data_IF_821349940271
#
_entry.id   IF_821349940271
#
_cell.length_a   1.000
_cell.length_b   1.000
_cell.length_c   1.000
_cell.angle_alpha   90.00
_cell.angle_beta   90.00
_cell.angle_gamma   90.00
#
_symmetry.space_group_name_H-M   'P 1'
#
loop_
_entity.id
_entity.type
_entity.pdbx_description
1 polymer ?
#
# COMPACT_ATOMS: atom_id res chain seq x y z
N UNK A 1 -40.60 67.42 -12.05
CA UNK A 1 -39.15 66.64 -11.49
C UNK A 1 -39.55 64.93 -11.67
N UNK A 2 -40.10 64.71 -12.59
CA UNK A 2 -40.24 63.11 -12.66
C UNK A 2 -38.48 62.53 -13.41
N UNK A 3 -38.45 63.33 -14.93
CA UNK A 3 -37.53 62.92 -15.59
C UNK A 3 -35.98 63.04 -15.19
N UNK A 4 -36.21 63.07 -14.44
CA UNK A 4 -34.44 63.27 -13.62
C UNK A 4 -33.84 61.94 -12.76
N UNK A 5 -35.12 61.55 -12.05
CA UNK A 5 -34.80 59.75 -11.15
C UNK A 5 -35.17 58.92 -12.55
N UNK A 6 -35.42 58.86 -13.24
CA UNK A 6 -35.28 57.49 -14.42
C UNK A 6 -33.81 57.17 -15.11
N UNK A 7 -33.29 58.59 -15.15
CA UNK A 7 -31.95 58.09 -15.84
C UNK A 7 -30.73 58.35 -15.15
N UNK A 8 -30.96 58.12 -13.33
CA UNK A 8 -30.01 58.18 -12.85
C UNK A 8 -30.29 56.43 -12.20
N UNK A 9 -31.54 55.66 -12.20
CA UNK A 9 -31.94 54.52 -12.14
C UNK A 9 -31.09 53.40 -13.09
N UNK A 10 -31.35 54.12 -14.71
CA UNK A 10 -30.91 53.54 -15.87
C UNK A 10 -29.23 53.96 -15.54
N UNK A 11 -28.49 54.29 -15.35
CA UNK A 11 -27.01 54.48 -15.44
C UNK A 11 -26.59 53.56 -13.94
N UNK A 12 -27.30 53.26 -12.99
CA UNK A 12 -26.96 52.47 -11.83
C UNK A 12 -26.84 50.83 -12.54
N UNK A 13 -27.93 50.77 -13.46
CA UNK A 13 -28.21 49.16 -14.06
C UNK A 13 -27.65 48.93 -14.95
N UNK A 14 -26.83 50.00 -16.02
CA UNK A 14 -26.28 49.73 -16.68
C UNK A 14 -24.45 49.64 -15.94
N UNK A 15 -23.95 50.36 -15.33
CA UNK A 15 -22.98 49.75 -14.50
C UNK A 15 -22.97 48.91 -13.86
N UNK A 16 -23.92 48.17 -13.34
CA UNK A 16 -23.97 46.60 -12.51
C UNK A 16 -24.01 45.83 -13.45
N UNK A 17 -24.55 45.74 -14.65
CA UNK A 17 -24.36 45.01 -15.74
C UNK A 17 -22.81 45.14 -16.46
N UNK A 18 -22.31 46.29 -16.39
CA UNK A 18 -20.72 46.25 -16.66
C UNK A 18 -19.96 45.33 -15.52
N UNK A 19 -20.65 45.38 -14.51
CA UNK A 19 -19.47 44.45 -13.13
C UNK A 19 -19.77 43.63 -13.39
N UNK A 20 -21.04 42.93 -13.78
CA UNK A 20 -21.22 41.54 -13.96
C UNK A 20 -20.45 40.83 -14.95
N UNK A 21 -20.22 41.60 -15.96
CA UNK A 21 -19.56 41.26 -17.13
C UNK A 21 -17.92 40.99 -16.87
N UNK A 22 -17.44 42.03 -16.06
CA UNK A 22 -16.23 42.22 -16.21
C UNK A 22 -15.69 41.14 -14.80
N UNK A 23 -16.89 40.90 -13.85
CA UNK A 23 -16.46 39.48 -12.50
C UNK A 23 -16.84 38.67 -13.61
N UNK A 24 -17.36 38.22 -14.50
CA UNK A 24 -17.57 36.84 -15.05
C UNK A 24 -16.08 36.52 -16.21
N UNK A 25 -15.96 37.28 -16.97
CA UNK A 25 -14.77 37.35 -17.45
C UNK A 25 -13.70 36.88 -16.91
N UNK A 26 -13.62 37.56 -15.52
CA UNK A 26 -11.96 37.19 -14.59
C UNK A 26 -12.49 36.19 -14.11
N UNK A 27 -13.46 35.82 -13.94
CA UNK A 27 -13.88 34.33 -13.22
C UNK A 27 -13.62 33.22 -14.17
N UNK A 28 -13.51 33.21 -15.77
CA UNK A 28 -13.53 32.91 -16.61
C UNK A 28 -11.91 32.72 -17.02
N UNK A 29 -11.25 33.52 -17.23
CA UNK A 29 -9.78 33.33 -17.14
C UNK A 29 -9.14 32.92 -16.28
N UNK A 30 -9.75 33.18 -14.80
CA UNK A 30 -9.15 32.14 -13.63
C UNK A 30 -9.61 31.00 -13.47
N UNK A 31 -10.19 30.57 -14.39
CA UNK A 31 -10.83 28.79 -14.58
C UNK A 31 -9.42 27.96 -15.50
N UNK A 32 -9.53 29.05 -16.64
CA UNK A 32 -9.11 28.50 -17.96
C UNK A 32 -7.53 28.47 -17.50
N UNK A 33 -6.83 29.70 -16.43
CA UNK A 33 -5.41 29.81 -15.83
C UNK A 33 -5.12 28.10 -15.08
N UNK A 34 -6.08 27.85 -13.93
CA UNK A 34 -6.41 26.50 -13.50
C UNK A 34 -6.28 25.45 -14.12
N UNK A 35 -7.18 25.35 -15.40
CA UNK A 35 -7.05 24.16 -15.90
C UNK A 35 -5.82 24.12 -16.72
N UNK A 36 -5.33 25.04 -17.13
CA UNK A 36 -3.66 24.97 -17.84
C UNK A 36 -2.73 24.67 -17.04
N UNK A 37 -2.86 25.40 -15.07
CA UNK A 37 -1.89 24.38 -14.41
C UNK A 37 -2.45 23.12 -14.24
N UNK A 38 -3.15 22.62 -13.83
CA UNK A 38 -3.81 21.65 -13.91
C UNK A 38 -2.77 19.94 -14.84
N UNK A 39 -3.20 21.12 -16.61
CA UNK A 39 -3.21 19.98 -17.59
C UNK A 39 -1.19 19.79 -17.51
N UNK A 40 -0.47 20.47 -17.10
CA UNK A 40 0.62 21.11 -16.97
C UNK A 40 0.85 19.72 -16.08
N UNK A 41 0.54 19.83 -14.84
CA UNK A 41 0.78 18.67 -13.57
C UNK A 41 0.21 17.50 -13.85
N UNK A 42 -0.43 17.06 -14.78
CA UNK A 42 -0.60 15.62 -15.16
C UNK A 42 0.24 15.26 -16.34
N UNK A 43 0.29 15.72 -17.20
CA UNK A 43 1.52 15.77 -18.32
C UNK A 43 2.94 15.56 -17.75
N UNK A 44 3.42 16.47 -16.48
CA UNK A 44 4.36 15.83 -16.13
C UNK A 44 4.14 14.51 -15.18
N UNK A 45 3.07 14.58 -14.44
CA UNK A 45 3.50 12.88 -13.75
C UNK A 45 3.18 11.89 -14.60
N UNK A 46 2.69 11.70 -15.94
CA UNK A 46 2.46 11.20 -17.06
C UNK A 46 4.33 10.89 -17.50
N UNK A 47 4.45 11.75 -17.78
CA UNK A 47 6.30 11.64 -18.04
C UNK A 47 6.96 11.60 -16.90
N UNK A 48 6.94 11.40 -15.57
CA UNK A 48 7.81 10.52 -14.23
C UNK A 48 7.40 9.36 -14.07
N UNK A 49 5.91 8.55 -14.26
CA UNK A 49 5.64 7.42 -14.56
C UNK A 49 6.44 7.14 -15.57
N UNK A 50 6.10 7.44 -17.28
CA UNK A 50 7.16 6.74 -17.88
C UNK A 50 8.38 6.23 -17.35
N UNK A 51 9.16 7.46 -17.03
CA UNK A 51 10.31 7.34 -16.55
C UNK A 51 10.43 6.05 -15.94
N UNK A 52 9.80 6.27 -14.93
CA UNK A 52 10.07 5.08 -13.58
C UNK A 52 9.55 3.77 -14.54
N UNK A 53 8.90 3.81 -14.71
CA UNK A 53 8.98 2.42 -16.04
C UNK A 53 9.98 2.03 -17.09
N UNK A 54 10.36 3.16 -17.76
CA UNK A 54 11.72 3.14 -18.54
C UNK A 54 13.28 2.87 -17.66
N UNK A 55 13.22 3.07 -16.29
CA UNK A 55 14.06 2.88 -15.57
C UNK A 55 14.00 1.37 -14.89
N UNK A 56 12.57 0.76 -14.49
CA UNK A 56 12.36 -0.80 -14.13
C UNK A 56 12.49 -1.39 -14.90
N UNK A 57 12.04 -1.47 -16.52
CA UNK A 57 12.02 -2.10 -17.54
C UNK A 57 13.21 -2.25 -18.34
N UNK A 58 13.94 -1.11 -18.41
CA UNK A 58 14.76 -0.98 -19.46
C UNK A 58 14.38 -0.88 -21.01
N UNK A 59 15.21 -1.34 -21.97
CA UNK A 59 14.38 -1.35 -23.09
C UNK A 59 13.59 -3.11 -23.64
N UNK A 60 13.92 -3.36 -22.71
CA UNK A 60 13.04 -4.99 -22.69
C UNK A 60 11.70 -4.90 -23.02
N UNK A 61 10.85 -5.44 -23.99
CA UNK A 61 9.72 -6.03 -24.33
C UNK A 61 9.43 -7.02 -23.86
N UNK A 62 9.19 -7.61 -22.83
CA UNK A 62 8.94 -8.46 -22.64
C UNK A 62 7.34 -8.85 -22.71
N UNK A 63 7.00 -10.28 -23.27
CA UNK A 63 5.68 -10.49 -23.93
C UNK A 63 5.41 -11.83 -23.17
N UNK A 64 3.94 -11.92 -22.51
CA UNK A 64 4.01 -13.31 -22.02
C UNK A 64 3.83 -14.45 -22.61
N UNK A 65 4.78 -15.49 -22.86
CA UNK A 65 5.07 -16.50 -23.22
C UNK A 65 3.91 -17.36 -24.43
N UNK A 66 2.52 -17.05 -22.94
CA UNK A 66 1.46 -17.31 -23.77
C UNK A 66 0.35 -16.37 -24.17
N UNK A 67 1.13 -15.54 -24.55
CA UNK A 67 0.25 -14.39 -25.33
C UNK A 67 -0.22 -15.07 -26.55
N UNK A 68 -1.12 -14.79 -27.27
CA UNK A 68 -0.88 -15.32 -29.18
C UNK A 68 -0.18 -14.21 -29.65
N UNK A 69 0.55 -14.76 -30.83
CA UNK A 69 1.55 -13.99 -31.64
C UNK A 69 1.11 -12.81 -32.28
N UNK A 70 -0.03 -12.36 -32.14
CA UNK A 70 -0.86 -11.48 -32.66
C UNK A 70 -1.02 -10.18 -32.21
N UNK A 71 -0.68 -10.26 -30.53
CA UNK A 71 -0.85 -9.12 -29.81
C UNK A 71 -0.38 -8.62 -29.73
N UNK A 72 -1.13 -7.08 -30.12
CA UNK A 72 -0.44 -5.96 -30.45
C UNK A 72 -0.40 -4.92 -29.08
N UNK A 73 -0.68 -5.18 -28.00
CA UNK A 73 0.65 -4.98 -27.29
C UNK A 73 1.59 -4.90 -26.58
N UNK A 74 2.58 -4.15 -25.98
CA UNK A 74 4.01 -4.24 -25.50
C UNK A 74 3.59 -3.98 -23.80
N UNK A 75 4.00 -5.07 -23.72
CA UNK A 75 4.27 -4.87 -21.94
C UNK A 75 4.52 -3.55 -21.53
N UNK A 76 5.32 -2.51 -22.07
CA UNK A 76 5.46 -1.43 -21.45
C UNK A 76 4.46 -0.39 -21.67
N UNK A 77 3.89 -0.40 -23.05
CA UNK A 77 2.59 0.07 -22.94
C UNK A 77 1.41 -0.26 -22.47
N UNK A 78 1.50 -1.45 -22.21
CA UNK A 78 0.11 -1.97 -21.19
C UNK A 78 -0.04 -1.32 -19.54
N UNK A 79 1.64 -1.26 -18.87
CA UNK A 79 2.04 -1.11 -17.46
C UNK A 79 1.63 0.69 -17.34
N UNK A 80 2.51 1.51 -18.29
CA UNK A 80 2.31 2.59 -18.37
C UNK A 80 0.63 3.27 -18.45
N UNK A 81 0.17 2.33 -19.75
CA UNK A 81 -1.56 2.92 -19.26
C UNK A 81 -2.60 2.17 -18.57
N UNK A 82 -2.00 1.01 -17.95
CA UNK A 82 -2.44 1.03 -16.37
C UNK A 82 -2.20 2.13 -15.74
N UNK A 83 -0.92 2.25 -14.63
CA UNK A 83 -0.55 3.13 -14.10
C UNK A 83 -0.94 4.51 -14.30
N UNK A 84 -1.42 5.14 -15.67
CA UNK A 84 -1.58 6.51 -15.57
C UNK A 84 -3.52 6.49 -15.60
N UNK A 85 -3.82 5.33 -15.96
CA UNK A 85 -4.99 4.92 -15.40
C UNK A 85 -5.63 4.91 -14.05
N UNK A 86 -4.75 4.09 -12.78
CA UNK A 86 -4.92 4.25 -11.42
C UNK A 86 -4.35 5.58 -11.29
N UNK A 87 -3.68 6.06 -11.09
CA UNK A 87 -3.14 7.42 -11.21
C UNK A 87 -3.98 8.45 -11.33
N UNK A 88 -5.00 8.02 -12.41
CA UNK A 88 -5.88 9.63 -12.73
C UNK A 88 -6.80 10.17 -11.39
N UNK A 89 -6.99 11.19 -11.53
CA UNK A 89 -8.04 11.96 -10.36
C UNK A 89 -9.02 11.87 -10.37
N UNK A 90 -9.64 10.86 -11.52
CA UNK A 90 -11.19 11.19 -11.97
C UNK A 90 -11.74 9.79 -10.95
N UNK A 91 -12.54 10.80 -10.48
CA UNK A 91 -13.70 10.12 -9.77
C UNK A 91 -14.70 8.97 -10.25
N UNK A 92 -14.75 8.47 -11.42
CA UNK A 92 -15.12 7.34 -12.42
C UNK A 92 -14.43 6.57 -12.87
N UNK A 93 -14.16 5.54 -12.75
CA UNK A 93 -13.29 4.52 -13.98
C UNK A 93 -13.11 4.62 -15.03
N UNK A 94 -14.09 4.86 -15.91
CA UNK A 94 -14.08 4.76 -17.11
C UNK A 94 -13.45 6.46 -17.13
N UNK A 95 -14.02 7.61 -17.00
CA UNK A 95 -13.27 9.01 -16.88
C UNK A 95 -11.60 8.93 -16.67
N UNK A 96 -11.28 7.72 -15.86
CA UNK A 96 -9.91 7.84 -15.13
C UNK A 96 -9.81 7.09 -16.49
N UNK A 97 -9.91 6.19 -17.42
CA UNK A 97 -9.36 4.94 -18.44
C UNK A 97 -9.33 6.19 -19.31
N UNK A 98 -10.25 7.26 -19.82
CA UNK A 98 -10.33 8.08 -21.04
C UNK A 98 -9.01 8.87 -21.01
N UNK A 99 -9.08 9.64 -19.67
CA UNK A 99 -7.66 9.98 -18.94
C UNK A 99 -6.60 9.57 -19.55
N UNK A 100 -6.28 8.61 -18.78
CA UNK A 100 -4.89 7.57 -19.07
C UNK A 100 -4.26 7.10 -19.88
N UNK A 101 -5.65 6.72 -21.16
CA UNK A 101 -5.36 6.55 -22.32
C UNK A 101 -4.92 8.01 -22.96
N UNK A 102 -5.45 8.65 -23.28
CA UNK A 102 -4.89 10.02 -23.51
C UNK A 102 -3.57 10.54 -23.12
N UNK A 103 -3.56 10.64 -22.04
CA UNK A 103 -2.16 10.80 -21.61
C UNK A 103 -1.04 9.65 -21.59
N UNK A 104 -1.39 8.44 -22.15
CA UNK A 104 -0.43 7.77 -22.91
C UNK A 104 -0.02 7.76 -24.09
N UNK A 105 -1.28 8.35 -24.66
CA UNK A 105 -0.82 8.58 -26.19
C UNK A 105 0.31 10.11 -26.27
N UNK A 106 -0.20 10.71 -25.39
CA UNK A 106 0.85 12.32 -25.49
C UNK A 106 2.23 11.24 -24.80
N UNK A 107 2.35 11.29 -23.73
CA UNK A 107 3.97 10.62 -23.64
C UNK A 107 4.85 9.26 -23.97
N UNK A 108 4.13 8.13 -25.11
CA UNK A 108 4.59 7.01 -25.21
C UNK A 108 4.33 7.06 -26.37
N UNK A 109 3.22 7.93 -27.54
CA UNK A 109 2.92 7.86 -28.70
C UNK A 109 1.98 6.66 -29.25
N UNK A 110 1.79 5.23 -28.77
CA UNK A 110 0.94 4.20 -28.38
C UNK A 110 -0.01 4.29 -27.19
N UNK A 111 -1.29 3.09 -27.39
CA UNK A 111 -1.82 2.29 -26.40
C UNK A 111 -2.07 1.16 -26.28
N UNK A 112 -1.88 0.42 -25.21
CA UNK A 112 -2.36 -1.36 -25.62
C UNK A 112 -3.83 -1.52 -25.53
N UNK A 113 -4.71 -0.37 -25.12
CA UNK A 113 -5.94 -0.38 -25.03
C UNK A 113 -7.15 0.19 -25.59
N UNK A 114 -7.71 0.13 -26.73
CA UNK A 114 -8.53 1.28 -27.31
C UNK A 114 -10.25 1.07 -26.13
N UNK A 115 -10.48 0.37 -25.48
CA UNK A 115 -11.65 0.26 -24.74
C UNK A 115 -11.05 -0.07 -23.19
N UNK A 116 -12.02 0.33 -22.23
CA UNK A 116 -11.57 -0.09 -20.79
C UNK A 116 -12.00 -1.36 -20.47
N UNK A 117 -13.31 -2.03 -21.28
CA UNK A 117 -12.93 -3.70 -20.46
C UNK A 117 -12.08 -4.05 -21.22
N UNK A 118 -11.62 -4.30 -22.71
CA UNK A 118 -10.37 -4.41 -23.15
C UNK A 118 -8.72 -4.77 -22.38
N UNK A 119 -9.36 -3.48 -21.48
CA UNK A 119 -7.82 -3.24 -20.83
C UNK A 119 -8.11 -4.18 -19.53
N UNK A 120 -9.24 -4.24 -18.93
CA UNK A 120 -9.32 -4.85 -17.66
C UNK A 120 -9.03 -6.47 -18.06
N UNK A 121 -9.79 -6.61 -18.79
CA UNK A 121 -9.58 -8.16 -19.41
C UNK A 121 -8.39 -8.55 -19.55
N UNK A 122 -7.77 -7.32 -19.68
CA UNK A 122 -6.33 -7.91 -20.16
C UNK A 122 -5.46 -7.85 -18.74
N UNK A 123 -5.44 -7.10 -18.05
CA UNK A 123 -5.21 -6.60 -16.38
C UNK A 123 -5.33 -7.73 -15.20
N UNK A 124 -6.73 -8.22 -16.00
CA UNK A 124 -6.98 -9.61 -15.15
C UNK A 124 -6.62 -10.86 -15.39
N UNK A 125 -6.28 -11.03 -16.49
CA UNK A 125 -5.41 -12.22 -17.16
C UNK A 125 -3.69 -12.03 -16.61
N UNK A 126 -3.30 -11.01 -17.06
CA UNK A 126 -2.17 -10.67 -17.38
C UNK A 126 -1.24 -10.44 -15.90
N UNK A 127 -1.92 -9.70 -14.76
CA UNK A 127 -1.59 -9.02 -13.83
C UNK A 127 -0.46 -10.29 -12.89
N UNK A 128 -0.97 -11.17 -12.57
CA UNK A 128 -0.16 -12.36 -12.09
C UNK A 128 1.55 -12.56 -12.49
N UNK A 129 1.27 -13.00 -14.27
CA UNK A 129 2.99 -12.36 -14.36
C UNK A 129 3.46 -11.14 -14.96
N UNK A 130 2.86 -9.81 -14.67
CA UNK A 130 3.37 -8.87 -14.88
C UNK A 130 4.03 -8.27 -13.40
N UNK A 131 3.25 -8.71 -11.97
CA UNK A 131 3.66 -8.28 -10.86
C UNK A 131 5.11 -9.23 -10.85
N UNK A 132 5.37 -10.75 -11.09
CA UNK A 132 7.00 -11.27 -11.04
C UNK A 132 7.95 -10.62 -12.04
N UNK A 133 7.57 -10.59 -13.34
CA UNK A 133 8.23 -9.73 -14.45
C UNK A 133 8.87 -8.15 -13.30
N UNK A 134 7.77 -7.80 -13.06
CA UNK A 134 8.33 -6.22 -12.29
C UNK A 134 8.73 -5.95 -11.31
N UNK A 135 8.60 -7.45 -9.96
CA UNK A 135 9.38 -7.83 -9.41
C UNK A 135 10.43 -8.02 -9.62
N UNK A 136 11.20 -9.25 -10.37
CA UNK A 136 12.39 -9.34 -10.91
C UNK A 136 13.26 -8.22 -11.37
N UNK A 137 12.47 -7.26 -11.91
CA UNK A 137 13.32 -6.44 -12.31
C UNK A 137 13.28 -5.20 -11.65
N UNK A 138 12.76 -5.10 -10.50
CA UNK A 138 12.75 -4.00 -9.65
C UNK A 138 13.86 -4.74 -8.13
N UNK A 139 13.86 -5.82 -8.30
CA UNK A 139 15.28 -6.12 -7.43
C UNK A 139 16.57 -5.59 -8.03
N UNK A 140 16.95 -6.26 -9.25
CA UNK A 140 18.10 -5.53 -10.49
C UNK A 140 18.42 -4.50 -9.85
N UNK A 141 17.33 -3.34 -10.07
CA UNK A 141 17.22 -1.82 -9.97
C UNK A 141 17.63 -1.48 -8.74
N UNK A 142 16.84 -2.15 -7.35
CA UNK A 142 17.64 -1.88 -6.16
C UNK A 142 18.92 -1.94 -5.59
N UNK A 143 18.99 -3.29 -6.31
CA UNK A 143 20.62 -3.38 -6.15
C UNK A 143 21.99 -2.60 -6.73
N UNK A 144 21.76 -2.14 -8.21
CA UNK A 144 22.20 -1.85 -8.90
C UNK A 144 22.27 0.04 -8.69
N UNK A 145 21.07 0.43 -8.05
CA UNK A 145 20.94 1.72 -7.81
C UNK A 145 21.29 1.78 -5.90
N UNK A 146 21.37 0.89 -5.37
CA UNK A 146 21.81 1.00 -3.70
C UNK A 146 23.14 1.20 -3.88
N UNK A 147 23.88 0.48 -4.44
CA UNK A 147 25.08 0.68 -4.32
C UNK A 147 25.74 0.81 -3.14
N UNK A 148 26.85 1.71 -2.37
CA UNK A 148 27.13 1.89 -1.26
C UNK A 148 26.15 1.55 -0.41
N UNK A 149 24.54 1.77 -0.45
CA UNK A 149 23.51 1.67 0.60
C UNK A 149 23.09 0.54 0.85
N UNK A 150 23.51 -0.33 -0.50
CA UNK A 150 22.80 -1.55 -0.13
C UNK A 150 22.80 -2.20 1.43
N UNK A 151 23.67 -2.04 1.70
CA UNK A 151 24.29 -2.62 3.32
C UNK A 151 24.16 -1.72 4.05
N UNK A 152 23.63 -1.51 5.10
CA UNK A 152 24.29 -0.86 6.25
C UNK A 152 24.93 -1.40 7.43
N UNK A 153 26.17 -1.24 7.70
CA UNK A 153 27.17 -1.96 8.96
C UNK A 153 26.89 -3.93 8.21
N UNK A 154 26.73 -3.78 7.17
CA UNK A 154 27.31 -5.46 7.15
C UNK A 154 25.82 -5.96 6.75
N UNK A 155 24.33 -5.42 7.16
CA UNK A 155 23.14 -6.30 6.65
C UNK A 155 22.55 -5.06 5.82
N UNK A 156 21.81 -5.87 4.74
CA UNK A 156 20.65 -5.77 3.87
C UNK A 156 19.43 -5.22 5.06
N UNK A 157 19.21 -4.13 5.21
CA UNK A 157 17.96 -3.50 5.81
C UNK A 157 16.62 -3.56 5.44
N UNK A 158 15.73 -4.65 5.55
CA UNK A 158 14.53 -4.89 5.20
C UNK A 158 13.25 -3.92 6.39
N UNK A 159 12.62 -3.38 6.21
CA UNK A 159 11.23 -3.30 6.30
C UNK A 159 10.08 -3.85 6.50
N UNK A 160 9.31 -4.05 7.45
CA UNK A 160 7.83 -4.73 7.06
C UNK A 160 6.87 -3.63 7.65
N UNK A 161 5.98 -3.46 7.15
CA UNK A 161 4.57 -2.99 7.73
C UNK A 161 3.37 -3.21 6.55
N UNK A 162 2.33 -3.23 7.31
CA UNK A 162 0.79 -3.68 6.66
C UNK A 162 -0.12 -2.16 6.42
N UNK A 163 -1.02 -2.38 5.19
CA UNK A 163 -1.71 -1.09 5.36
C UNK A 163 -3.15 -1.58 5.25
N UNK A 164 -4.06 -0.74 5.26
CA UNK A 164 -5.69 -1.30 4.64
C UNK A 164 -6.05 -0.31 3.69
N UNK A 165 -6.46 -0.66 2.41
CA UNK A 165 -7.22 0.08 1.41
C UNK A 165 -8.54 -0.44 1.19
N UNK A 166 -9.38 1.02 1.52
CA UNK A 166 -11.02 0.40 0.42
C UNK A 166 -11.29 0.28 -0.59
N UNK A 167 -11.54 -0.81 -1.20
CA UNK A 167 -12.35 -1.37 -2.40
C UNK A 167 -13.66 -0.56 -2.60
N UNK A 168 -14.03 -0.73 -4.41
CA UNK A 168 -15.70 -0.10 -4.27
C UNK A 168 -16.46 -1.31 -3.96
N UNK A 169 -17.58 -1.39 -3.36
CA UNK A 169 -18.68 -2.08 -3.41
C UNK A 169 -19.31 -2.63 -3.90
N UNK A 170 -18.56 -3.86 -4.37
CA UNK A 170 -19.42 -4.79 -5.18
C UNK A 170 -19.59 -5.84 -4.79
N UNK A 171 -20.36 -7.12 -5.60
CA UNK A 171 -20.63 -8.19 -4.66
C UNK A 171 -18.87 -9.18 -5.00
N UNK A 172 -18.78 -8.76 -5.86
CA UNK A 172 -17.23 -9.73 -6.18
C UNK A 172 -15.93 -8.89 -4.88
N UNK A 173 -15.60 -7.81 -4.98
CA UNK A 173 -15.45 -7.20 -3.69
C UNK A 173 -15.60 -7.69 -2.22
N UNK A 174 -16.98 -7.68 -2.12
CA UNK A 174 -17.38 -7.94 -0.82
C UNK A 174 -17.42 -9.68 -0.25
N UNK A 175 -17.21 -10.52 -1.66
CA UNK A 175 -16.90 -11.78 -1.69
C UNK A 175 -15.51 -11.82 -1.05
N UNK A 176 -14.64 -11.51 -1.74
CA UNK A 176 -12.98 -11.39 -1.91
C UNK A 176 -12.34 -11.09 -0.69
N UNK A 177 -13.20 -9.71 -0.08
CA UNK A 177 -12.02 -8.65 0.73
C UNK A 177 -13.31 -8.27 2.09
N UNK A 178 -14.11 -9.06 2.21
CA UNK A 178 -14.91 -8.84 3.51
C UNK A 178 -14.38 -9.62 4.64
N UNK A 179 -14.01 -9.45 5.73
CA UNK A 179 -13.75 -10.61 6.21
C UNK A 179 -15.36 -12.04 6.50
N UNK A 180 -15.25 -13.28 6.21
CA UNK A 180 -16.15 -13.84 6.37
C UNK A 180 -17.13 -13.99 7.70
N UNK A 181 -17.08 -13.03 8.38
CA UNK A 181 -17.80 -13.41 9.26
C UNK A 181 -18.38 -12.15 9.77
N UNK A 182 -18.55 -10.95 8.73
CA UNK A 182 -18.99 -9.80 8.90
C UNK A 182 -20.35 -9.47 8.04
N UNK A 183 -20.92 -9.27 9.04
CA UNK A 183 -22.15 -9.18 8.65
C UNK A 183 -23.37 -10.66 9.31
N UNK A 184 -23.26 -11.92 8.66
CA UNK A 184 -24.21 -13.06 9.52
C UNK A 184 -23.32 -14.07 10.12
N UNK A 185 -24.15 -14.43 10.97
CA UNK A 185 -23.95 -15.27 11.58
C UNK A 185 -23.17 -15.16 13.15
N UNK A 186 -21.85 -15.65 13.46
CA UNK A 186 -20.77 -15.73 14.54
C UNK A 186 -20.77 -14.35 14.92
N UNK A 187 -20.48 -13.68 14.41
CA UNK A 187 -19.75 -11.86 14.79
C UNK A 187 -21.22 -11.45 15.29
N UNK A 188 -22.24 -11.81 14.51
CA UNK A 188 -23.51 -10.75 15.31
C UNK A 188 -23.83 -11.68 16.41
N UNK A 189 -23.71 -12.72 16.73
CA UNK A 189 -23.79 -13.41 17.83
C UNK A 189 -23.13 -13.22 18.80
N UNK A 190 -21.46 -12.95 19.15
CA UNK A 190 -20.16 -12.23 19.30
C UNK A 190 -20.80 -11.29 19.87
N UNK A 191 -20.90 -10.17 19.70
CA UNK A 191 -21.78 -8.61 19.59
C UNK A 191 -22.90 -8.71 20.13
N UNK A 192 -23.59 -9.36 19.80
CA UNK A 192 -24.93 -9.82 21.10
C UNK A 192 -24.38 -10.34 22.71
N UNK A 193 -23.20 -11.28 22.40
CA UNK A 193 -22.81 -12.08 23.96
C UNK A 193 -22.35 -10.91 24.53
N UNK A 194 -21.61 -9.82 24.01
CA UNK A 194 -20.44 -8.82 24.69
C UNK A 194 -21.22 -7.56 24.91
N UNK A 195 -22.37 -7.60 25.00
CA UNK A 195 -23.41 -6.13 24.58
C UNK A 195 -24.57 -6.66 25.89
N UNK A 196 -24.24 -7.15 27.45
CA UNK A 196 -25.34 -7.26 28.03
C UNK A 196 -25.52 -5.76 28.62
N UNK A 197 -26.63 -5.08 28.71
CA UNK A 197 -27.10 -4.06 29.34
C UNK A 197 -27.02 -2.43 28.41
N UNK A 198 -26.92 -1.47 29.26
CA UNK A 198 -26.96 -0.14 27.78
C UNK A 198 -26.35 -0.32 27.13
N UNK A 199 -25.56 -1.01 26.52
CA UNK A 199 -24.52 -0.99 25.12
C UNK A 199 -25.88 -1.48 23.98
N UNK A 200 -26.57 -2.06 24.81
CA UNK A 200 -27.33 -2.83 23.17
C UNK A 200 -28.43 -2.16 22.63
N UNK A 201 -28.90 -1.05 24.03
CA UNK A 201 -29.94 0.38 23.41
C UNK A 201 -28.94 1.25 22.37
N UNK A 202 -28.31 1.60 22.53
CA UNK A 202 -27.26 2.36 21.98
C UNK A 202 -26.96 1.73 20.52
N UNK A 203 -26.52 0.52 20.33
CA UNK A 203 -25.93 -0.58 18.92
C UNK A 203 -27.42 -0.69 18.29
N UNK A 204 -29.04 -0.38 18.97
CA UNK A 204 -30.15 -0.50 18.04
C UNK A 204 -30.39 0.73 17.62
N UNK A 205 -30.07 2.05 18.42
CA UNK A 205 -29.94 3.16 17.60
C UNK A 205 -29.49 4.06 16.94
N UNK A 206 -28.26 3.64 16.83
CA UNK A 206 -27.27 3.55 16.04
C UNK A 206 -26.21 2.49 15.49
N UNK A 207 -26.87 1.82 14.36
CA UNK A 207 -26.34 0.52 14.26
C UNK A 207 -24.60 0.68 13.35
N UNK A 208 -23.96 0.18 14.02
CA UNK A 208 -22.73 0.07 13.34
C UNK A 208 -22.70 0.43 11.59
N UNK A 209 -22.02 1.04 10.27
CA UNK A 209 -21.91 0.96 9.17
C UNK A 209 -21.87 -0.08 8.96
N UNK A 210 -22.19 -0.70 7.89
CA UNK A 210 -21.80 -2.32 7.49
C UNK A 210 -20.02 -2.34 6.77
N UNK A 211 -19.97 -3.35 7.08
CA UNK A 211 -18.22 -3.32 6.78
C UNK A 211 -18.13 -3.35 5.62
N UNK A 212 -16.97 -2.32 5.42
CA UNK A 212 -16.35 -1.80 3.60
C UNK A 212 -15.99 -2.73 2.95
N UNK A 213 -15.17 -3.33 2.33
CA UNK A 213 -14.66 -4.20 0.93
C UNK A 213 -13.23 -3.71 1.43
N UNK A 214 -12.18 -4.33 2.91
CA UNK A 214 -11.45 -3.92 2.73
C UNK A 214 -9.75 -4.68 1.79
N UNK A 215 -9.12 -4.24 1.26
CA UNK A 215 -7.65 -5.02 1.02
C UNK A 215 -6.77 -4.52 1.82
N UNK A 216 -6.10 -5.95 2.66
CA UNK A 216 -4.73 -5.81 3.17
C UNK A 216 -3.83 -5.84 2.66
N UNK A 217 -2.63 -5.15 2.49
CA UNK A 217 -1.21 -4.74 1.89
C UNK A 217 -0.14 -5.13 3.01
N UNK A 218 0.46 -6.51 2.64
CA UNK A 218 1.71 -6.37 3.61
C UNK A 218 3.10 -5.87 2.51
N UNK A 219 3.75 -5.47 3.09
CA UNK A 219 4.89 -4.93 1.95
C UNK A 219 5.86 -5.04 2.89
N UNK A 220 7.08 -5.75 2.26
CA UNK A 220 8.42 -5.46 2.54
C UNK A 220 9.04 -4.97 1.54
N UNK A 221 10.54 -3.88 1.76
CA UNK A 221 11.18 -2.82 1.65
C UNK A 221 12.11 -2.29 2.01
N UNK A 222 13.27 -2.60 0.94
CA UNK A 222 14.96 -2.59 1.21
C UNK A 222 14.82 -0.30 1.87
N UNK A 223 15.33 -0.27 3.26
CA UNK A 223 15.09 0.94 3.77
C UNK A 223 15.91 1.70 3.33
N UNK A 224 16.79 1.51 2.85
CA UNK A 224 18.02 2.54 1.96
C UNK A 224 17.90 2.99 0.48
N UNK A 225 17.01 2.33 0.04
CA UNK A 225 16.51 2.78 -1.38
C UNK A 225 15.21 3.14 -1.22
N UNK A 226 13.79 3.00 -0.27
CA UNK A 226 13.00 2.95 -0.29
C UNK A 226 12.05 2.15 -1.04
N UNK A 227 12.47 1.19 -1.76
CA UNK A 227 12.02 0.29 -3.51
C UNK A 227 11.22 -0.47 -2.29
N UNK A 228 10.37 -0.93 -2.93
CA UNK A 228 9.59 -2.30 -2.34
C UNK A 228 10.53 -3.65 -2.89
N UNK A 229 10.53 -4.64 -2.03
CA UNK A 229 11.58 -6.34 -2.26
C UNK A 229 10.23 -6.42 -2.35
N UNK A 230 9.40 -6.97 -1.99
CA UNK A 230 8.08 -7.72 -2.33
C UNK A 230 6.64 -7.72 -1.50
N UNK A 231 5.67 -8.06 -1.84
CA UNK A 231 4.28 -7.64 -1.17
C UNK A 231 2.96 -9.07 -0.95
N UNK A 232 2.36 -9.02 -0.19
CA UNK A 232 1.30 -9.50 -0.55
C UNK A 232 -0.11 -9.07 0.08
N UNK A 233 -1.21 -9.56 -1.04
CA UNK A 233 -2.57 -8.76 -0.75
C UNK A 233 -3.31 -10.06 0.09
N UNK A 234 -4.25 -9.33 0.91
CA UNK A 234 -5.04 -10.73 1.66
C UNK A 234 -6.74 -9.70 1.66
N UNK A 235 -7.40 -10.25 2.37
CA UNK A 235 -8.54 -9.54 2.79
C UNK A 235 -8.84 -9.21 4.43
N UNK A 236 -9.58 -8.31 4.33
CA UNK A 236 -9.80 -7.56 5.92
C UNK A 236 -9.20 -7.99 7.17
N UNK A 237 -9.25 -9.61 6.71
CA UNK A 237 -8.78 -10.02 8.56
C UNK A 237 -7.33 -11.23 8.30
N UNK A 238 -6.79 -10.41 7.07
CA UNK A 238 -5.73 -11.36 7.24
C UNK A 238 -4.67 -11.05 8.31
N UNK A 239 -3.64 -11.52 8.12
CA UNK A 239 -2.59 -11.33 9.18
C UNK A 239 -1.22 -10.91 8.59
N UNK A 240 -0.74 -9.77 8.77
CA UNK A 240 0.40 -9.31 8.49
C UNK A 240 1.94 -10.24 8.55
N UNK A 241 1.69 -10.99 9.89
CA UNK A 241 2.94 -12.01 10.01
C UNK A 241 2.69 -12.98 9.35
N UNK A 242 1.24 -13.06 8.73
CA UNK A 242 0.86 -14.49 8.27
C UNK A 242 1.25 -14.22 6.88
N UNK A 243 1.49 -13.21 6.36
CA UNK A 243 2.11 -12.99 4.97
C UNK A 243 3.00 -12.67 4.89
N UNK A 244 3.81 -12.24 6.00
CA UNK A 244 5.46 -12.10 6.10
C UNK A 244 5.84 -13.36 5.96
N UNK A 245 5.70 -14.54 6.79
CA UNK A 245 5.83 -16.06 6.50
C UNK A 245 6.06 -16.34 5.33
N UNK A 246 4.45 -16.22 4.46
CA UNK A 246 4.52 -17.02 3.37
C UNK A 246 5.58 -16.22 2.17
N UNK A 247 5.81 -14.80 2.64
CA UNK A 247 6.95 -13.99 1.64
C UNK A 247 8.19 -14.78 2.08
N UNK A 248 8.21 -14.91 3.01
CA UNK A 248 9.78 -15.82 3.50
C UNK A 248 10.29 -17.21 3.01
N UNK A 249 8.87 -17.98 3.24
CA UNK A 249 8.95 -19.06 2.46
C UNK A 249 9.06 -19.25 1.05
N UNK A 250 8.34 -18.33 0.22
CA UNK A 250 8.04 -18.21 -1.07
C UNK A 250 9.09 -17.71 -1.69
N UNK A 251 10.08 -16.85 -1.08
CA UNK A 251 10.68 -15.65 -1.70
C UNK A 251 12.29 -16.03 -1.63
N UNK A 252 12.91 -15.35 -2.21
CA UNK A 252 14.44 -15.21 -1.87
C UNK A 252 14.96 -13.84 -1.46
N UNK A 253 15.23 -13.91 -0.46
CA UNK A 253 16.03 -12.66 0.40
C UNK A 253 17.47 -12.55 0.48
N UNK A 254 18.12 -11.83 0.08
CA UNK A 254 19.70 -11.42 0.25
C UNK A 254 20.17 -11.96 1.43
N UNK A 255 21.32 -12.69 1.30
CA UNK A 255 22.01 -13.48 2.75
C UNK A 255 22.40 -12.01 3.80
N UNK A 256 22.00 -12.20 5.06
CA UNK A 256 22.57 -11.22 6.03
C UNK A 256 21.10 -10.46 5.80
N UNK A 257 20.15 -10.61 5.78
CA UNK A 257 19.22 -9.88 5.54
C UNK A 257 18.22 -9.60 7.33
N UNK A 258 18.45 -8.25 7.42
CA UNK A 258 17.98 -7.85 9.09
C UNK A 258 16.50 -7.10 9.10
N UNK A 259 15.37 -7.94 9.07
CA UNK A 259 14.01 -7.81 9.38
C UNK A 259 13.77 -6.58 10.52
N UNK A 260 13.24 -5.48 9.86
CA UNK A 260 12.97 -4.42 11.11
C UNK A 260 11.20 -4.49 10.90
N UNK A 261 10.81 -4.41 11.82
CA UNK A 261 9.25 -4.12 11.73
C UNK A 261 8.38 -3.52 13.33
N UNK A 262 7.05 -3.44 13.55
CA UNK A 262 6.97 -2.70 15.20
C UNK A 262 6.44 -4.41 15.86
N UNK A 263 5.93 -3.71 16.96
CA UNK A 263 5.30 -4.41 17.67
C UNK A 263 4.66 -5.53 17.05
N UNK A 264 3.58 -5.37 16.65
CA UNK A 264 3.07 -6.37 15.41
C UNK A 264 3.53 -7.89 15.32
N UNK A 265 4.99 -7.62 14.89
CA UNK A 265 5.65 -8.68 14.58
C UNK A 265 6.20 -9.30 15.45
N UNK A 266 5.29 -9.64 16.47
CA UNK A 266 6.48 -10.60 17.80
C UNK A 266 5.85 -11.99 17.66
N UNK A 267 6.71 -13.17 18.21
CA UNK A 267 6.09 -14.50 18.04
C UNK A 267 7.21 -15.20 18.06
N UNK A 268 6.86 -16.20 18.97
CA UNK A 268 7.79 -17.79 18.56
C UNK A 268 8.42 -17.95 17.47
N UNK A 269 7.11 -18.36 17.07
CA UNK A 269 6.52 -18.51 15.74
C UNK A 269 7.45 -17.81 13.92
N UNK A 270 7.04 -17.00 14.23
CA UNK A 270 7.26 -15.80 13.22
C UNK A 270 8.98 -15.44 13.40
N UNK A 271 9.39 -15.70 14.65
CA UNK A 271 10.85 -14.93 15.14
C UNK A 271 11.92 -16.28 14.83
N UNK A 272 11.39 -17.82 14.97
CA UNK A 272 11.71 -18.99 14.54
C UNK A 272 11.74 -19.22 13.02
N UNK A 273 10.77 -18.77 12.12
CA UNK A 273 10.91 -18.86 10.52
C UNK A 273 11.99 -17.92 10.50
N UNK A 274 11.98 -16.46 10.66
CA UNK A 274 13.04 -15.33 10.69
C UNK A 274 14.23 -16.10 10.31
N UNK A 275 14.90 -16.96 11.69
CA UNK A 275 16.42 -17.41 12.54
C UNK A 275 16.18 -18.98 10.99
N UNK A 276 15.46 -19.40 11.11
CA UNK A 276 15.70 -20.82 10.52
C UNK A 276 15.89 -20.20 9.10
N UNK A 277 15.62 -19.41 8.58
CA UNK A 277 16.24 -18.55 7.26
C UNK A 277 17.46 -18.08 7.10
N UNK A 278 18.28 -18.26 8.25
CA UNK A 278 19.52 -17.72 8.19
C UNK A 278 19.42 -15.97 8.33
N UNK A 279 18.50 -15.42 8.64
CA UNK A 279 18.03 -13.81 8.62
C UNK A 279 18.29 -13.64 9.82
N UNK A 280 18.23 -12.58 10.25
CA UNK A 280 17.96 -11.76 11.22
C UNK A 280 16.78 -10.64 11.80
N UNK A 281 16.04 -10.62 12.86
CA UNK A 281 15.48 -9.56 12.81
C UNK A 281 15.84 -8.38 13.95
N UNK A 282 15.01 -7.20 13.62
CA UNK A 282 14.92 -6.12 15.11
C UNK A 282 13.62 -5.47 15.25
N UNK A 283 13.14 -5.73 15.95
CA UNK A 283 11.76 -5.62 16.09
C UNK A 283 11.25 -4.66 17.62
N UNK A 284 10.39 -4.10 18.17
CA UNK A 284 10.16 -3.17 19.19
C UNK A 284 9.24 -4.56 19.84
N UNK A 285 9.79 -4.39 21.17
CA UNK A 285 9.30 -5.51 22.20
C UNK A 285 7.65 -4.67 22.71
N UNK A 286 6.91 -5.33 23.31
CA UNK A 286 5.85 -5.03 23.77
C UNK A 286 6.07 -5.18 25.24
N UNK A 287 5.25 -4.60 26.90
CA UNK A 287 5.41 -5.25 27.79
C UNK A 287 4.59 -6.47 28.04
N UNK A 288 3.76 -6.64 26.70
CA UNK A 288 3.18 -8.40 26.71
C UNK A 288 3.49 -9.41 26.29
N UNK A 289 4.86 -8.91 25.77
CA UNK A 289 5.63 -10.24 25.52
C UNK A 289 6.94 -10.34 26.87
N UNK A 290 6.30 -11.61 27.23
CA UNK A 290 6.88 -12.21 28.58
C UNK A 290 8.47 -12.89 27.67
N UNK A 291 9.72 -11.98 27.99
CA UNK A 291 11.01 -12.97 27.41
C UNK A 291 11.94 -13.36 29.09
N UNK A 292 12.52 -14.27 28.87
CA UNK A 292 13.31 -15.19 30.21
C UNK A 292 14.79 -14.60 30.00
N UNK A 293 15.22 -13.92 31.20
CA UNK A 293 16.64 -13.58 31.81
C UNK A 293 17.08 -14.40 31.70
N UNK A 294 17.43 -15.61 31.99
CA UNK A 294 17.49 -17.35 32.40
C UNK A 294 16.90 -18.46 32.49
N UNK A 295 17.23 -19.31 31.58
CA UNK A 295 17.17 -20.78 31.74
C UNK A 295 16.97 -21.42 33.21
N UNK A 296 17.76 -20.80 34.14
CA UNK A 296 17.75 -21.61 35.45
C UNK A 296 18.74 -22.64 35.20
N UNK A 297 19.64 -22.96 34.35
CA UNK A 297 20.59 -23.99 34.19
C UNK A 297 21.87 -23.75 32.86
N UNK A 298 21.49 -22.15 32.91
CA UNK A 298 22.72 -22.18 31.66
C UNK A 298 23.59 -21.80 32.62
N UNK A 299 25.05 -22.28 32.45
CA UNK A 299 26.16 -22.32 32.93
C UNK A 299 27.05 -20.83 32.46
N UNK A 300 26.37 -20.85 31.40
CA UNK A 300 27.32 -19.31 30.78
C UNK A 300 27.76 -18.66 31.51
N UNK A 301 28.09 -17.48 31.11
CA UNK A 301 28.41 -16.15 32.01
C UNK A 301 27.06 -15.33 31.45
N UNK A 302 26.50 -14.64 32.51
CA UNK A 302 25.56 -13.37 31.28
C UNK A 302 26.27 -12.48 30.18
N UNK A 303 25.95 -12.82 29.23
CA UNK A 303 26.28 -11.86 28.57
C UNK A 303 25.44 -10.69 28.54
N UNK A 304 25.77 -9.72 28.83
CA UNK A 304 24.51 -8.32 28.96
C UNK A 304 24.02 -8.57 27.73
N UNK A 305 22.35 -7.89 28.25
CA UNK A 305 21.38 -8.34 27.45
C UNK A 305 20.69 -9.57 26.62
N UNK A 306 20.93 -10.47 27.12
CA UNK A 306 20.83 -11.81 26.50
C UNK A 306 19.40 -11.79 26.98
N UNK A 307 18.37 -12.92 26.41
CA UNK A 307 17.20 -12.98 26.48
C UNK A 307 16.43 -14.35 26.00
N UNK A 308 15.51 -14.69 26.16
CA UNK A 308 14.68 -16.33 25.71
C UNK A 308 13.87 -16.07 25.60
N UNK A 309 12.86 -16.27 24.07
CA UNK A 309 11.49 -16.73 24.12
C UNK A 309 11.14 -17.76 23.94
N UNK A 310 10.54 -18.28 24.93
CA UNK A 310 10.28 -19.46 25.28
C UNK A 310 8.80 -20.33 26.03
N UNK A 311 7.78 -19.48 25.25
CA UNK A 311 6.48 -19.75 26.07
C UNK A 311 6.11 -21.33 26.36
N UNK A 312 5.26 -21.46 27.13
CA UNK A 312 4.81 -22.42 27.82
C UNK A 312 4.65 -23.15 26.60
N UNK A 313 3.32 -23.22 26.03
CA UNK A 313 2.93 -24.11 25.00
C UNK A 313 4.23 -24.63 24.33
N UNK A 314 5.13 -23.68 23.92
CA UNK A 314 6.56 -24.17 22.97
C UNK A 314 7.17 -25.23 23.91
N UNK A 315 7.30 -24.93 25.26
CA UNK A 315 8.19 -25.93 26.42
C UNK A 315 7.33 -27.18 26.38
N UNK A 316 6.25 -27.06 26.26
CA UNK A 316 5.18 -28.29 26.90
C UNK A 316 5.47 -29.48 25.05
N UNK A 317 4.98 -28.95 23.71
CA UNK A 317 5.79 -29.37 22.30
C UNK A 317 7.27 -29.82 22.49
N UNK A 318 8.18 -29.84 23.40
CA UNK A 318 9.45 -29.89 23.30
C UNK A 318 10.32 -28.68 22.49
N UNK A 319 10.44 -27.81 22.27
CA UNK A 319 10.68 -27.22 21.13
C UNK A 319 11.65 -25.81 22.38
N UNK A 320 12.70 -25.79 21.38
CA UNK A 320 13.99 -24.89 22.11
C UNK A 320 13.82 -23.64 22.21
N UNK A 321 14.09 -23.33 23.27
CA UNK A 321 14.18 -21.57 23.53
C UNK A 321 14.73 -20.99 22.19
N UNK A 322 14.64 -20.00 21.86
CA UNK A 322 15.25 -18.62 20.93
C UNK A 322 16.21 -18.05 21.43
N UNK A 323 17.42 -18.01 21.57
CA UNK A 323 17.96 -17.32 22.13
C UNK A 323 18.47 -16.05 21.33
N UNK A 324 17.86 -14.61 22.59
CA UNK A 324 17.95 -12.94 21.82
C UNK A 324 18.68 -12.23 22.56
N UNK A 325 18.94 -11.31 21.58
CA UNK A 325 19.76 -10.24 22.39
C UNK A 325 18.81 -8.80 22.72
N UNK A 326 18.37 -8.49 23.96
CA UNK A 326 17.65 -7.15 23.49
C UNK A 326 18.23 -6.07 23.58
N UNK A 327 17.96 -4.93 23.11
CA UNK A 327 18.53 -3.36 22.96
C UNK A 327 17.33 -3.03 23.66
N UNK A 328 18.27 -2.30 24.82
CA UNK A 328 17.29 -1.24 25.47
C UNK A 328 17.78 0.49 25.05
N UNK A 329 16.68 1.06 24.74
CA UNK A 329 17.09 2.67 24.51
C UNK A 329 16.12 3.69 25.14
N UNK A 330 16.84 4.08 26.03
CA UNK A 330 16.57 5.34 26.92
C UNK A 330 16.35 6.74 26.33
N UNK A 331 15.02 6.96 26.11
CA UNK A 331 14.56 8.43 25.46
C UNK A 331 14.57 9.25 26.35
N UNK A 332 15.09 9.96 26.84
CA UNK A 332 14.85 11.20 27.99
C UNK A 332 14.52 10.67 28.93
N UNK A 333 13.49 11.38 29.67
CA UNK A 333 12.95 11.18 31.14
C UNK A 333 12.26 9.69 30.94
N UNK A 334 11.69 9.52 29.80
CA UNK A 334 10.79 8.56 29.22
C UNK A 334 11.43 7.40 29.49
N UNK A 335 10.51 6.03 30.48
CA UNK A 335 11.32 4.70 30.66
C UNK A 335 11.53 4.40 29.33
N UNK A 336 12.43 3.35 29.23
CA UNK A 336 13.40 2.79 27.63
C UNK A 336 12.31 1.76 27.31
N UNK A 337 12.34 1.96 25.46
CA UNK A 337 11.72 1.30 25.00
C UNK A 337 12.29 0.13 24.30
#
# INVERSE_FOLDING_TARGET
MSKKLDSHESSKAKEHARQRKFNRAKRKVKSESQRQHYRKAQTRNAKEIRSAIDWVLGDEQAVPTQAHGNTGWKTMTLMIQALLWIFSDKGKLKDAFDSGTRQCKKVHGRIAFSSYSGLIKALVRWTPWLSEVLLTRIHKQIETTAGKLWRTTGWVVMAVDGSRDTTPRTLSNEKAFCAPNHGHGKTARYRKKKTKGMRRQAIEKNPPAPPVPQIWITMIWHVATQLTWCWKLGPSNASERAHVQEMLENGEFPEKTLFTGDAGFVGYEFWKSIIDGGHHFLVRVGANVNLLHSLGYDVEPDEDNLVYCWPKDKRREGMRPLKLRMIQIQLGRKKAV
#
